data_IF_942488997495
#
_entry.id   IF_942488997495
#
_cell.length_a   1.000
_cell.length_b   1.000
_cell.length_c   1.000
_cell.angle_alpha   90.00
_cell.angle_beta   90.00
_cell.angle_gamma   90.00
#
_symmetry.space_group_name_H-M   'P 1'
#
loop_
_entity.id
_entity.type
_entity.pdbx_description
1 polymer ?
#
# COMPACT_ATOMS: atom_id res chain seq x y z
N UNK A 1 -7.71 -23.55 16.56
CA UNK A 1 -7.04 -22.85 16.79
C UNK A 1 -5.74 -22.33 16.13
N UNK A 2 -5.85 -22.23 15.07
CA UNK A 2 -4.86 -21.12 14.25
C UNK A 2 -3.99 -19.70 15.01
N UNK A 3 -3.32 -20.20 15.86
CA UNK A 3 -2.42 -18.56 16.57
C UNK A 3 -2.30 -17.50 15.22
N UNK A 4 -2.68 -17.02 14.83
CA UNK A 4 -2.17 -15.53 14.27
C UNK A 4 -0.81 -15.25 15.00
N UNK A 5 0.14 -15.52 14.54
CA UNK A 5 1.55 -15.28 14.84
C UNK A 5 1.43 -13.66 14.07
N UNK A 6 2.05 -13.10 15.52
CA UNK A 6 2.20 -11.69 15.91
C UNK A 6 3.26 -11.06 14.37
N UNK A 7 2.27 -10.91 13.13
CA UNK A 7 2.95 -9.64 12.43
C UNK A 7 2.17 -8.63 12.43
N UNK A 8 3.12 -7.93 13.58
CA UNK A 8 3.28 -6.57 13.76
C UNK A 8 4.40 -6.38 12.56
N UNK A 9 3.60 -5.87 11.29
CA UNK A 9 4.02 -4.40 10.80
C UNK A 9 4.94 -3.66 11.74
N UNK A 10 6.14 -3.60 11.62
CA UNK A 10 7.34 -2.97 12.62
C UNK A 10 6.65 -1.49 12.70
N UNK A 11 5.95 -0.78 13.63
CA UNK A 11 6.13 0.34 13.95
C UNK A 11 4.81 1.40 13.04
N UNK A 12 3.97 0.80 12.38
CA UNK A 12 2.94 1.60 11.78
C UNK A 12 1.73 1.33 11.94
N UNK A 13 0.91 0.42 12.84
CA UNK A 13 -0.32 0.15 13.58
C UNK A 13 -0.48 0.18 14.99
N UNK A 14 -1.01 1.02 15.69
CA UNK A 14 -0.93 0.50 16.96
C UNK A 14 -1.55 -0.89 17.63
N UNK A 15 -0.96 -1.56 18.47
CA UNK A 15 -1.53 -2.89 18.63
C UNK A 15 -2.69 -2.89 18.97
N UNK A 16 -4.06 -3.44 18.36
CA UNK A 16 -5.07 -3.67 18.50
C UNK A 16 -5.18 -5.08 19.66
N UNK A 17 -5.78 -4.56 20.88
CA UNK A 17 -6.27 -5.66 21.91
C UNK A 17 -7.51 -6.53 21.24
N UNK A 18 -6.97 -8.29 20.88
CA UNK A 18 -7.97 -9.20 20.47
C UNK A 18 -9.15 -9.24 21.35
N UNK A 19 -9.27 -8.49 22.53
CA UNK A 19 -10.61 -8.54 22.99
C UNK A 19 -12.21 -8.22 22.13
N UNK A 20 -11.86 -7.52 21.06
CA UNK A 20 -13.44 -6.88 20.71
C UNK A 20 -13.15 -7.47 19.25
N UNK A 21 -13.30 -8.65 18.99
CA UNK A 21 -14.09 -9.50 17.94
C UNK A 21 -15.68 -9.40 17.90
N UNK A 22 -16.23 -8.66 17.84
CA UNK A 22 -17.97 -9.11 17.74
C UNK A 22 -17.39 -9.44 16.27
N UNK A 23 -18.26 -10.46 15.70
CA UNK A 23 -18.18 -10.63 13.85
C UNK A 23 -18.43 -9.33 13.44
N UNK A 24 -18.15 -8.99 12.36
CA UNK A 24 -18.00 -7.48 11.99
C UNK A 24 -18.49 -8.31 10.40
N UNK A 25 -19.88 -7.76 10.15
CA UNK A 25 -20.18 -8.20 8.84
C UNK A 25 -19.60 -6.88 7.86
N UNK A 26 -18.71 -7.71 7.23
CA UNK A 26 -18.25 -6.96 6.03
C UNK A 26 -19.04 -6.45 4.73
N UNK A 27 -19.15 -5.51 4.94
CA UNK A 27 -20.16 -4.59 4.16
C UNK A 27 -19.65 -4.88 2.87
N UNK A 28 -20.48 -5.01 1.97
CA UNK A 28 -20.06 -5.29 0.50
C UNK A 28 -19.63 -4.09 -0.13
N UNK A 29 -18.50 -4.21 -0.72
CA UNK A 29 -17.96 -3.16 -1.20
C UNK A 29 -18.72 -2.75 -2.63
N UNK A 30 -18.87 -1.52 -2.42
CA UNK A 30 -19.77 -0.61 -3.66
C UNK A 30 -18.61 -0.68 -5.19
N UNK A 31 -19.37 -0.45 -6.38
CA UNK A 31 -18.77 -0.36 -7.48
C UNK A 31 -18.22 1.19 -7.62
N UNK A 32 -18.88 2.23 -6.76
CA UNK A 32 -18.57 3.57 -6.81
C UNK A 32 -17.32 3.41 -5.84
N UNK A 33 -17.29 2.61 -4.55
CA UNK A 33 -16.42 2.47 -3.62
C UNK A 33 -15.40 1.96 -4.57
N UNK A 34 -14.97 0.84 -4.58
CA UNK A 34 -14.15 0.41 -5.93
C UNK A 34 -13.43 1.05 -7.05
N UNK A 35 -14.11 1.76 -7.68
CA UNK A 35 -13.33 2.51 -8.75
C UNK A 35 -12.60 3.80 -7.79
N UNK A 36 -12.66 4.48 -6.41
CA UNK A 36 -12.56 4.87 -5.90
C UNK A 36 -11.15 4.42 -5.22
N UNK A 37 -11.30 3.15 -4.56
CA UNK A 37 -10.29 2.30 -4.07
C UNK A 37 -8.82 2.76 -4.61
N UNK A 38 -8.31 2.35 -5.70
CA UNK A 38 -7.19 2.73 -6.08
C UNK A 38 -6.19 3.68 -5.68
N UNK A 39 -7.14 4.95 -5.82
CA UNK A 39 -6.68 6.04 -6.13
C UNK A 39 -6.33 6.82 -4.49
N UNK A 40 -7.63 6.15 -3.42
CA UNK A 40 -6.94 6.72 -2.17
C UNK A 40 -6.09 5.83 -1.35
N UNK A 41 -5.41 4.15 -2.00
CA UNK A 41 -4.89 3.59 -1.65
C UNK A 41 -3.49 3.76 -1.63
N UNK A 42 -3.30 4.29 -3.16
CA UNK A 42 -1.85 5.09 -3.57
C UNK A 42 -1.21 5.61 -2.74
N UNK A 43 -2.62 7.23 -2.76
CA UNK A 43 -2.13 8.23 -1.54
C UNK A 43 -1.90 7.25 -0.45
N UNK A 44 -2.48 6.85 0.04
CA UNK A 44 -2.01 5.68 1.49
C UNK A 44 -0.55 5.27 1.45
N UNK A 45 -0.64 4.50 0.54
CA UNK A 45 0.94 3.90 -0.04
C UNK A 45 1.80 5.20 0.32
N UNK A 46 1.87 5.76 -0.31
CA UNK A 46 2.67 7.23 -0.50
C UNK A 46 2.99 7.56 1.27
N UNK A 47 1.43 7.98 1.74
CA UNK A 47 2.06 8.43 2.87
C UNK A 47 2.20 7.83 4.04
N UNK A 48 2.11 6.07 4.24
CA UNK A 48 2.38 5.62 5.00
C UNK A 48 4.17 5.45 4.93
N UNK A 49 4.58 5.30 3.96
CA UNK A 49 6.22 5.67 3.19
C UNK A 49 6.94 6.45 3.88
N UNK A 50 5.73 8.25 3.75
CA UNK A 50 6.84 9.23 4.29
C UNK A 50 6.65 9.47 5.73
N UNK A 51 5.47 8.93 6.30
CA UNK A 51 5.31 9.14 7.84
C UNK A 51 6.54 7.88 8.43
N UNK A 52 6.80 6.80 7.72
CA UNK A 52 8.09 5.90 7.95
C UNK A 52 9.21 6.83 8.38
N UNK A 53 9.13 7.30 7.03
CA UNK A 53 10.36 8.22 6.55
C UNK A 53 10.33 9.32 7.97
N UNK A 54 9.49 9.81 8.61
CA UNK A 54 9.42 10.73 9.30
C UNK A 54 10.13 10.24 10.89
N UNK A 55 9.73 8.80 10.82
CA UNK A 55 10.08 8.17 12.22
C UNK A 55 11.56 7.28 12.06
N UNK A 56 12.02 7.23 10.97
CA UNK A 56 13.34 6.74 10.18
C UNK A 56 14.34 8.00 10.86
N UNK A 57 14.11 9.38 10.55
CA UNK A 57 14.93 10.47 10.88
C UNK A 57 14.81 10.57 11.85
N UNK A 58 14.03 10.62 13.05
CA UNK A 58 14.02 10.52 14.40
C UNK A 58 14.79 9.56 15.23
N UNK A 59 14.68 8.20 14.57
CA UNK A 59 15.16 7.07 15.23
C UNK A 59 16.14 6.07 13.99
N UNK A 60 16.70 6.17 13.19
CA UNK A 60 17.20 5.56 12.22
C UNK A 60 17.00 3.89 11.93
N UNK A 61 16.69 3.12 11.62
CA UNK A 61 16.72 1.67 11.45
C UNK A 61 14.72 0.93 10.55
N UNK A 62 14.41 2.03 10.30
CA UNK A 62 13.16 1.68 10.00
C UNK A 62 13.32 1.81 8.24
N UNK A 63 14.21 2.49 7.50
CA UNK A 63 14.42 2.49 6.46
C UNK A 63 16.04 1.85 6.25
N UNK A 64 16.42 1.08 4.88
CA UNK A 64 17.64 1.45 4.68
C UNK A 64 18.06 2.47 4.13
N UNK A 65 19.41 2.72 3.81
CA UNK A 65 20.01 4.21 3.24
C UNK A 65 19.99 4.29 1.78
N UNK A 66 19.55 3.43 1.20
CA UNK A 66 18.56 3.33 -0.60
C UNK A 66 17.29 3.87 -0.18
N UNK A 67 16.43 3.17 0.40
CA UNK A 67 14.84 3.74 0.62
C UNK A 67 15.27 5.24 1.10
N UNK A 68 15.76 5.38 2.10
CA UNK A 68 15.92 6.48 2.66
C UNK A 68 15.75 7.89 1.66
N UNK A 69 17.42 7.73 0.83
CA UNK A 69 17.89 8.58 -0.15
C UNK A 69 16.60 9.05 -1.60
N UNK A 70 15.29 8.08 -1.41
CA UNK A 70 14.28 7.71 -2.43
C UNK A 70 13.66 8.71 -2.10
N UNK A 71 13.07 8.34 -0.75
CA UNK A 71 12.14 8.63 -0.11
C UNK A 71 11.90 10.63 0.45
N UNK A 72 13.25 10.59 0.89
CA UNK A 72 13.69 12.29 1.57
C UNK A 72 13.75 13.06 0.13
N UNK A 73 13.98 12.36 -1.75
CA UNK A 73 13.42 13.30 -2.92
C UNK A 73 12.21 13.38 -2.74
N UNK A 74 10.91 12.72 -2.49
CA UNK A 74 9.38 12.88 -2.63
C UNK A 74 8.45 13.51 -1.26
N UNK A 75 10.05 13.28 0.07
CA UNK A 75 9.39 14.00 1.12
C UNK A 75 9.58 15.50 1.24
N UNK A 76 10.72 15.95 0.34
CA UNK A 76 11.12 17.41 0.68
C UNK A 76 10.64 18.41 -1.00
N UNK A 77 9.89 17.74 -2.29
CA UNK A 77 9.39 18.41 -2.90
C UNK A 77 8.27 19.06 -2.29
N UNK A 78 8.29 20.48 -3.02
CA UNK A 78 7.28 21.80 -2.41
C UNK A 78 6.15 21.19 -3.83
N UNK A 79 6.16 20.26 -4.14
CA UNK A 79 4.95 19.67 -5.12
C UNK A 79 4.40 18.88 -4.80
N UNK A 80 4.42 18.20 -4.07
CA UNK A 80 4.26 16.96 -3.01
C UNK A 80 2.55 17.55 -2.36
N UNK A 81 1.77 16.83 -2.91
CA UNK A 81 0.52 16.53 -1.76
C UNK A 81 0.41 15.99 -0.27
N UNK A 82 0.15 16.89 0.56
CA UNK A 82 0.21 16.40 2.02
C UNK A 82 -0.89 15.84 2.11
N UNK A 83 -0.77 14.80 3.39
CA UNK A 83 -1.19 13.84 3.71
C UNK A 83 -3.12 14.49 4.34
N UNK A 84 -4.04 14.10 3.99
CA UNK A 84 -4.97 14.85 4.21
C UNK A 84 -6.46 13.92 4.03
N UNK A 85 -7.75 14.80 4.28
CA UNK A 85 -9.02 13.80 3.56
C UNK A 85 -8.76 14.61 2.55
N UNK A 86 -8.99 14.01 0.95
CA UNK A 86 -8.81 14.77 -0.05
C UNK A 86 -9.58 14.51 -1.08
N UNK A 87 -10.11 14.96 -2.02
CA UNK A 87 -11.43 14.85 -2.71
C UNK A 87 -10.57 13.53 -3.77
N UNK A 88 -11.47 12.93 -4.85
CA UNK A 88 -10.88 11.92 -6.01
C UNK A 88 -10.29 12.63 -6.81
N UNK A 89 -11.18 14.17 -7.08
CA UNK A 89 -10.87 14.48 -8.06
C UNK A 89 -8.91 15.39 -7.92
N UNK A 90 -8.89 15.58 -6.68
CA UNK A 90 -7.88 15.99 -5.95
C UNK A 90 -6.08 14.91 -6.69
N UNK A 91 -6.98 13.79 -6.14
CA UNK A 91 -6.10 12.67 -6.17
C UNK A 91 -5.78 12.11 -7.38
N UNK A 92 -6.49 12.55 -8.04
CA UNK A 92 -6.68 11.78 -9.57
C UNK A 92 -5.23 12.64 -10.32
N UNK A 93 -5.82 14.39 -10.09
CA UNK A 93 -4.75 15.23 -10.63
C UNK A 93 -3.35 14.94 -10.19
N UNK A 94 -3.21 15.02 -8.95
CA UNK A 94 -1.54 15.01 -8.12
C UNK A 94 -1.61 13.69 -8.69
N UNK A 95 -2.17 12.49 -9.20
CA UNK A 95 -1.48 11.34 -9.62
C UNK A 95 -0.83 11.86 -11.42
N UNK A 96 -1.95 12.39 -12.29
CA UNK A 96 -1.25 12.73 -13.38
C UNK A 96 -0.18 13.38 -13.23
N UNK A 97 -0.20 14.99 -12.16
CA UNK A 97 0.91 15.84 -12.69
C UNK A 97 2.29 15.58 -11.88
N UNK A 98 2.42 14.64 -10.93
CA UNK A 98 2.98 13.80 -9.62
C UNK A 98 3.79 12.33 -9.69
N UNK A 99 3.36 11.67 -11.19
CA UNK A 99 3.02 10.76 -11.23
C UNK A 99 4.66 9.72 -10.50
N UNK A 100 5.69 10.29 -10.97
CA UNK A 100 7.13 10.23 -10.35
C UNK A 100 7.36 9.94 -8.89
N UNK A 101 6.35 10.53 -8.06
CA UNK A 101 6.26 10.24 -6.62
C UNK A 101 5.26 9.20 -6.51
N UNK A 102 5.11 8.41 -6.79
CA UNK A 102 4.38 7.50 -7.11
C UNK A 102 4.87 5.97 -7.08
N UNK A 103 5.70 6.29 -8.08
CA UNK A 103 6.38 5.20 -8.41
C UNK A 103 6.96 4.12 -7.71
N UNK A 104 7.88 4.94 -6.35
CA UNK A 104 8.49 4.02 -5.55
C UNK A 104 7.82 3.66 -4.36
N UNK A 105 6.23 4.53 -4.02
CA UNK A 105 5.41 3.98 -2.99
C UNK A 105 4.96 2.66 -3.21
N UNK A 106 5.01 2.24 -4.61
CA UNK A 106 3.66 1.49 -4.86
C UNK A 106 4.72 0.07 -4.88
N UNK A 107 5.66 0.50 -5.66
CA UNK A 107 6.59 -0.48 -5.48
C UNK A 107 7.68 -1.04 -4.15
N UNK A 108 7.76 -0.46 -3.14
CA UNK A 108 8.34 -0.14 -2.07
C UNK A 108 6.98 -0.59 -1.23
N UNK A 109 5.73 -0.56 -1.03
CA UNK A 109 4.66 -1.42 -0.49
C UNK A 109 4.46 -2.96 -0.74
N UNK A 110 4.76 -2.92 -2.17
CA UNK A 110 4.91 -4.45 -2.80
C UNK A 110 5.89 -5.51 -2.01
N UNK A 111 7.42 -5.08 -2.29
CA UNK A 111 8.32 -5.66 -1.05
C UNK A 111 8.13 -5.46 -0.11
N UNK A 112 7.43 -5.05 0.52
CA UNK A 112 7.06 -5.10 2.34
C UNK A 112 6.16 -6.45 2.17
N UNK A 113 5.41 -6.21 1.61
CA UNK A 113 4.10 -7.89 2.11
C UNK A 113 5.04 -8.65 1.24
N UNK A 114 5.43 -9.11 0.01
CA UNK A 114 6.27 -10.29 -0.80
C UNK A 114 7.15 -10.66 0.75
N UNK A 115 6.89 -11.75 1.43
CA UNK A 115 8.02 -11.35 2.30
C UNK A 115 8.01 -13.30 2.51
N UNK A 116 6.73 -14.05 2.40
CA UNK A 116 5.91 -15.48 2.57
C UNK A 116 5.74 -16.33 1.45
N UNK A 117 7.34 -16.81 0.54
CA UNK A 117 8.29 -16.31 0.41
C UNK A 117 8.36 -14.97 -0.44
N UNK A 118 9.31 -14.65 -0.52
CA UNK A 118 9.54 -13.06 -1.97
C UNK A 118 9.73 -13.83 -3.05
N UNK A 119 8.62 -14.32 -3.84
CA UNK A 119 8.38 -14.98 -4.90
C UNK A 119 8.16 -14.00 -6.07
N UNK A 120 7.64 -12.27 -5.81
CA UNK A 120 7.55 -11.38 -6.48
C UNK A 120 5.54 -11.84 -6.75
N UNK A 121 4.77 -12.68 -6.40
CA UNK A 121 3.44 -12.89 -6.31
C UNK A 121 2.69 -12.52 -4.58
N UNK A 122 1.80 -11.80 -4.63
CA UNK A 122 1.33 -11.87 -3.30
C UNK A 122 0.18 -12.45 -3.11
N UNK A 123 0.24 -13.70 -2.40
CA UNK A 123 -1.19 -14.16 -1.65
C UNK A 123 -2.25 -13.09 -0.85
N UNK A 124 -3.43 -13.87 -0.44
CA UNK A 124 -4.49 -13.57 -0.11
C UNK A 124 -3.88 -13.73 1.50
N UNK A 125 -3.26 -14.07 1.39
CA UNK A 125 -2.61 -13.99 3.50
C UNK A 125 -1.38 -12.65 3.36
N UNK A 126 -0.55 -12.80 2.57
CA UNK A 126 -0.02 -11.28 2.43
C UNK A 126 -0.42 -9.96 2.25
N UNK A 127 -1.62 -10.03 1.62
CA UNK A 127 -2.64 -8.94 1.69
C UNK A 127 -3.44 -8.39 2.55
N UNK A 128 -3.08 -9.39 3.35
CA UNK A 128 -4.11 -9.47 5.03
C UNK A 128 -3.60 -7.61 6.13
N UNK A 129 -2.51 -7.41 5.81
CA UNK A 129 -1.90 -5.85 6.20
C UNK A 129 -3.05 -4.96 5.48
N UNK A 130 -3.16 -4.84 4.29
CA UNK A 130 -4.22 -4.16 3.19
C UNK A 130 -5.62 -4.24 3.86
N UNK A 131 -6.00 -5.16 5.01
CA UNK A 131 -7.73 -5.38 5.28
C UNK A 131 -7.93 -5.03 6.76
N UNK A 132 -6.78 -4.37 7.42
CA UNK A 132 -6.67 -3.87 8.69
C UNK A 132 -7.80 -2.08 8.83
N UNK A 133 -8.45 -2.14 9.77
CA UNK A 133 -9.45 -1.02 9.80
C UNK A 133 -8.93 0.09 9.68
N UNK A 134 -7.40 0.51 9.50
CA UNK A 134 -6.88 1.76 9.57
C UNK A 134 -6.53 2.20 7.81
N UNK A 135 -6.47 0.75 6.86
CA UNK A 135 -6.48 1.34 5.59
C UNK A 135 -7.71 2.01 4.92
N UNK A 136 -7.46 2.64 4.38
CA UNK A 136 -8.71 3.14 3.73
C UNK A 136 -9.75 2.55 2.59
N UNK A 137 -11.03 1.95 3.26
CA UNK A 137 -12.27 1.48 2.30
C UNK A 137 -11.30 0.01 2.69
N UNK A 138 -10.84 -0.41 3.35
CA UNK A 138 -10.47 -2.29 3.65
C UNK A 138 -11.35 -3.58 3.38
N UNK A 139 -12.60 -2.72 3.36
CA UNK A 139 -13.52 -3.70 2.81
C UNK A 139 -13.10 -4.18 1.18
N UNK A 140 -13.07 -3.19 0.47
CA UNK A 140 -12.69 -3.25 -0.85
C UNK A 140 -11.59 -3.99 -1.69
N UNK A 141 -10.93 -4.28 0.13
CA UNK A 141 -9.39 -4.69 -0.62
C UNK A 141 -9.32 -6.11 -0.97
N UNK A 142 -10.41 -7.27 -0.56
CA UNK A 142 -10.28 -8.46 -1.56
C UNK A 142 -11.19 -8.56 -2.62
N UNK A 143 -11.96 -7.71 -2.80
CA UNK A 143 -12.71 -7.35 -4.07
C UNK A 143 -11.75 -6.47 -5.23
N UNK A 144 -11.33 -5.88 -5.23
CA UNK A 144 -10.09 -4.88 -5.85
C UNK A 144 -8.91 -5.73 -6.48
N UNK A 145 -8.29 -6.64 -5.49
CA UNK A 145 -7.09 -7.90 -5.38
C UNK A 145 -7.93 -9.27 -6.67
N UNK A 146 -9.16 -9.18 -6.62
CA UNK A 146 -9.63 -10.15 -7.66
C UNK A 146 -9.92 -9.68 -8.68
N UNK A 147 -9.76 -8.67 -8.99
CA UNK A 147 -10.35 -7.26 -10.59
C UNK A 147 -8.49 -7.11 -10.87
N UNK A 148 -7.62 -7.69 -10.04
CA UNK A 148 -6.17 -7.05 -10.36
C UNK A 148 -5.42 -8.47 -10.90
N UNK A 149 -6.29 -9.48 -10.11
CA UNK A 149 -5.97 -10.86 -10.70
C UNK A 149 -6.08 -11.14 -12.19
N UNK A 150 -5.77 -10.75 -13.24
CA UNK A 150 -5.67 -10.61 -14.63
C UNK A 150 -5.77 -12.33 -15.43
N UNK A 151 -5.03 -12.93 -14.78
CA UNK A 151 -4.58 -14.33 -15.16
C UNK A 151 -5.33 -15.74 -14.49
N UNK A 152 -5.81 -15.00 -13.51
CA UNK A 152 -6.60 -15.66 -12.17
C UNK A 152 -6.06 -16.97 -11.50
N UNK A 153 -5.12 -16.63 -11.23
CA UNK A 153 -3.84 -17.68 -10.45
C UNK A 153 -4.50 -17.62 -8.78
N UNK A 154 -5.16 -16.84 -8.32
CA UNK A 154 -5.11 -16.24 -7.14
C UNK A 154 -4.18 -15.51 -6.38
N UNK A 155 -3.06 -15.11 -6.94
CA UNK A 155 -2.51 -14.49 -6.65
C UNK A 155 -1.99 -13.26 -7.03
N UNK A 156 -1.13 -12.08 -6.71
CA UNK A 156 -1.22 -10.66 -7.54
C UNK A 156 0.28 -10.58 -7.71
N UNK A 157 0.90 -11.08 -9.18
CA UNK A 157 2.07 -10.79 -9.35
C UNK A 157 2.40 -9.05 -9.08
N UNK A 158 3.65 -9.01 -9.13
CA UNK A 158 4.24 -7.90 -9.12
C UNK A 158 4.10 -6.80 -10.47
N UNK A 159 3.23 -7.03 -11.19
CA UNK A 159 3.42 -6.37 -12.41
C UNK A 159 1.71 -6.12 -12.62
N UNK A 160 0.74 -6.98 -12.35
CA UNK A 160 -0.97 -6.68 -11.95
C UNK A 160 -1.41 -5.47 -10.65
N UNK A 161 -0.11 -5.78 -9.74
CA UNK A 161 0.28 -4.94 -8.66
C UNK A 161 0.30 -3.62 -9.39
N UNK A 162 1.41 -3.17 -10.36
CA UNK A 162 1.67 -2.06 -10.37
C UNK A 162 0.85 -1.71 -11.29
N UNK A 163 0.07 -2.47 -12.52
CA UNK A 163 -1.35 -1.77 -13.36
C UNK A 163 -2.62 -1.36 -12.42
N UNK A 164 -2.24 -2.42 -11.23
CA UNK A 164 -4.06 -1.91 -10.82
C UNK A 164 -4.06 -0.32 -10.06
N UNK A 165 -2.49 0.11 -9.25
CA UNK A 165 -2.18 1.11 -9.37
C UNK A 165 -1.74 2.69 -10.42
N UNK A 166 -2.05 2.31 -11.20
CA UNK A 166 -1.88 3.39 -12.57
C UNK A 166 -0.62 3.04 -13.10
N UNK A 167 0.93 2.26 -12.23
CA UNK A 167 2.06 2.81 -12.78
C UNK A 167 2.07 1.84 -14.01
N UNK A 168 2.55 2.50 -14.88
CA UNK A 168 3.12 2.32 -16.41
C UNK A 168 4.18 0.82 -16.72
N UNK A 169 4.03 0.14 -17.20
CA UNK A 169 4.73 -1.12 -17.77
C UNK A 169 6.27 -0.48 -17.57
N UNK A 170 7.00 0.20 -17.96
CA UNK A 170 8.20 0.77 -18.34
C UNK A 170 8.76 1.29 -17.11
N UNK A 171 7.77 1.75 -15.98
CA UNK A 171 8.15 1.80 -14.60
C UNK A 171 7.99 1.40 -13.46
N UNK A 172 7.89 0.10 -14.44
CA UNK A 172 7.61 -1.36 -12.64
C UNK A 172 8.97 -2.09 -13.30
N UNK A 173 9.72 -1.47 -12.17
CA UNK A 173 11.44 -2.14 -12.11
C UNK A 173 11.70 -2.65 -11.04
N UNK A 174 11.98 -3.78 -11.51
CA UNK A 174 12.42 -4.81 -10.38
C UNK A 174 13.21 -4.65 -9.06
N UNK A 175 14.00 -3.59 -9.46
CA UNK A 175 15.35 -2.96 -9.03
C UNK A 175 15.18 -2.12 -7.66
N UNK A 176 13.81 -1.91 -7.72
CA UNK A 176 13.23 -1.07 -6.81
C UNK A 176 12.32 -1.41 -5.29
N UNK A 177 12.59 -3.28 -6.03
CA UNK A 177 11.84 -3.62 -4.47
C UNK A 177 13.07 -4.31 -3.40
N UNK A 178 13.61 -3.12 -2.77
CA UNK A 178 14.49 -3.30 -1.64
C UNK A 178 13.80 -2.68 -0.35
#
# INVERSE_FOLDING_TARGET
MIRCQNWSIHGVLPEFPVSRLSFAVITPCQDGELQQFPLRMRDWLKNVLLQRYELDSKAPGLLTLKQRLRVQKIYESERRLHAGDHPIETLARDFEKNYHMYIYPVHWQFAQMDQHPADRYLTHSELAPLRAPLVPMEHCTSRFFQECDGDKDNHVSFREWGQCFGIKKDDMDVNLLF
#
